data_IF_249091531527
#
_entry.id   IF_249091531527
#
_cell.length_a   1.000
_cell.length_b   1.000
_cell.length_c   1.000
_cell.angle_alpha   90.00
_cell.angle_beta   90.00
_cell.angle_gamma   90.00
#
_symmetry.space_group_name_H-M   'P 1'
#
loop_
_entity.id
_entity.type
_entity.pdbx_description
1 polymer ?
#
# COMPACT_ATOMS: atom_id res chain seq x y z
N UNK A 1 21.71 20.69 -12.99
CA UNK A 1 22.87 21.38 -12.26
C UNK A 1 21.73 21.59 -11.17
N UNK A 2 20.21 22.26 -10.99
CA UNK A 2 19.49 22.47 -10.11
C UNK A 2 19.40 21.73 -8.77
N UNK A 3 18.77 20.41 -9.50
CA UNK A 3 18.42 18.77 -8.75
C UNK A 3 19.86 18.11 -7.63
N UNK A 4 21.18 18.31 -8.45
CA UNK A 4 22.45 17.60 -7.51
C UNK A 4 22.46 18.91 -6.57
N UNK A 5 21.74 20.14 -6.84
CA UNK A 5 21.83 21.21 -5.75
C UNK A 5 21.62 21.38 -4.52
N UNK A 6 20.54 20.60 -5.02
CA UNK A 6 19.37 20.30 -3.88
C UNK A 6 19.51 19.19 -3.16
N UNK A 7 20.76 18.33 -3.36
CA UNK A 7 20.99 17.14 -2.81
C UNK A 7 19.80 15.50 -3.40
N UNK A 8 19.36 15.98 -5.23
CA UNK A 8 18.57 15.30 -5.37
C UNK A 8 19.30 14.42 -6.55
N UNK A 9 20.63 13.66 -6.00
CA UNK A 9 21.80 13.51 -7.17
C UNK A 9 21.06 11.92 -7.93
N UNK A 10 20.24 10.99 -6.87
CA UNK A 10 19.89 9.98 -7.78
C UNK A 10 18.61 10.27 -9.17
N UNK A 11 17.95 11.11 -8.68
CA UNK A 11 16.55 11.97 -9.45
C UNK A 11 16.98 12.70 -10.88
N UNK A 12 18.36 13.33 -10.40
CA UNK A 12 19.13 14.08 -10.98
C UNK A 12 20.03 12.79 -12.53
N UNK A 13 20.42 11.83 -11.56
CA UNK A 13 20.84 10.86 -12.73
C UNK A 13 19.56 9.79 -13.47
N UNK A 14 18.55 9.89 -12.76
CA UNK A 14 17.29 9.25 -13.78
C UNK A 14 17.23 10.14 -14.76
N UNK A 15 17.13 11.68 -14.39
CA UNK A 15 16.90 12.17 -15.30
C UNK A 15 17.69 12.50 -16.91
N UNK A 16 19.31 12.63 -16.31
CA UNK A 16 20.22 12.37 -17.48
C UNK A 16 20.09 11.32 -17.95
N UNK A 17 19.65 9.94 -17.40
CA UNK A 17 20.14 8.95 -18.09
C UNK A 17 18.63 8.82 -19.07
N UNK A 18 17.89 9.58 -18.99
CA UNK A 18 16.64 9.49 -19.29
C UNK A 18 16.94 10.27 -20.82
N UNK A 19 17.43 11.78 -20.71
CA UNK A 19 17.98 12.87 -21.58
C UNK A 19 19.28 11.90 -22.69
N UNK A 20 20.01 10.97 -22.14
CA UNK A 20 21.20 10.16 -22.91
C UNK A 20 20.82 9.37 -23.31
N UNK A 21 19.35 8.50 -23.19
CA UNK A 21 18.68 7.55 -24.09
C UNK A 21 17.76 8.22 -25.00
N UNK A 22 16.91 9.15 -24.91
CA UNK A 22 15.95 9.16 -25.49
C UNK A 22 16.32 10.36 -26.75
N UNK A 23 17.51 11.30 -26.86
CA UNK A 23 18.42 11.88 -27.51
C UNK A 23 19.73 11.87 -27.72
N UNK A 24 20.43 10.36 -27.67
CA UNK A 24 21.34 10.33 -27.72
C UNK A 24 21.67 10.40 -29.38
N UNK A 25 21.10 10.71 -30.33
CA UNK A 25 21.85 11.59 -31.57
C UNK A 25 22.15 13.07 -31.41
N UNK A 26 21.44 13.85 -30.66
CA UNK A 26 21.60 14.81 -30.24
C UNK A 26 22.92 15.25 -29.33
N UNK A 27 23.67 16.46 -30.05
CA UNK A 27 24.88 16.54 -29.29
C UNK A 27 24.85 17.51 -28.28
N UNK A 28 23.28 18.04 -27.73
CA UNK A 28 23.70 18.53 -26.70
C UNK A 28 23.42 17.27 -25.52
N UNK A 29 22.82 16.34 -25.28
CA UNK A 29 22.67 15.14 -24.66
C UNK A 29 24.16 14.48 -24.25
N UNK A 30 25.33 14.75 -24.93
CA UNK A 30 26.75 14.24 -24.36
C UNK A 30 26.92 14.92 -22.96
N UNK A 31 26.34 16.38 -22.31
CA UNK A 31 26.72 16.62 -21.16
C UNK A 31 25.51 15.64 -20.03
N UNK A 32 24.70 15.03 -20.35
CA UNK A 32 23.85 14.24 -19.80
C UNK A 32 24.40 12.83 -19.66
N UNK A 33 25.28 12.68 -20.64
CA UNK A 33 25.35 11.17 -20.83
C UNK A 33 27.06 11.30 -19.59
N UNK A 34 28.16 12.16 -19.61
CA UNK A 34 28.98 12.54 -18.97
C UNK A 34 28.57 12.54 -17.57
N UNK A 35 27.28 13.23 -17.04
CA UNK A 35 26.72 13.35 -15.76
C UNK A 35 25.64 12.52 -15.15
N UNK A 36 25.52 11.39 -16.38
CA UNK A 36 24.94 10.00 -15.72
C UNK A 36 26.23 9.34 -15.21
N UNK A 37 27.11 9.27 -16.01
CA UNK A 37 28.51 8.21 -15.94
C UNK A 37 29.16 8.77 -14.29
N UNK A 38 29.57 10.02 -14.18
CA UNK A 38 29.80 10.49 -12.71
C UNK A 38 28.55 10.15 -11.63
N UNK A 39 27.59 10.69 -11.77
CA UNK A 39 26.51 9.81 -10.74
C UNK A 39 26.37 8.60 -10.37
N UNK A 40 26.62 7.83 -11.65
CA UNK A 40 26.37 6.32 -11.72
C UNK A 40 27.43 6.01 -10.27
N UNK A 41 29.08 6.87 -10.46
CA UNK A 41 29.92 6.40 -9.53
C UNK A 41 29.93 7.00 -8.06
N UNK A 42 28.98 7.69 -7.69
CA UNK A 42 28.44 8.81 -6.95
C UNK A 42 28.16 7.40 -5.50
N UNK A 43 28.74 7.70 -4.16
CA UNK A 43 28.29 6.63 -3.37
C UNK A 43 26.97 7.06 -2.63
N UNK A 44 26.85 8.55 -3.00
CA UNK A 44 25.47 8.75 -1.95
C UNK A 44 23.84 8.12 -3.44
N UNK A 45 24.84 8.39 -4.13
CA UNK A 45 23.22 7.45 -5.30
C UNK A 45 23.03 5.99 -5.31
N UNK A 46 24.54 5.80 -5.34
CA UNK A 46 24.81 3.94 -5.00
C UNK A 46 24.11 3.59 -3.62
N UNK A 47 23.78 4.21 -2.43
CA UNK A 47 23.65 4.28 -1.11
C UNK A 47 21.70 3.96 -1.25
N UNK A 48 21.58 5.57 -1.65
CA UNK A 48 19.87 5.46 -2.22
C UNK A 48 19.20 4.39 -2.68
N UNK A 49 19.82 3.93 -4.29
CA UNK A 49 19.47 3.43 -4.79
C UNK A 49 19.58 1.72 -4.58
N UNK A 50 20.30 1.45 -3.54
CA UNK A 50 20.32 0.37 -2.76
C UNK A 50 19.71 0.02 -1.31
N UNK A 51 18.85 1.10 -1.08
CA UNK A 51 18.27 1.22 0.29
C UNK A 51 16.67 1.49 -0.95
N UNK A 52 16.25 1.46 -1.86
CA UNK A 52 15.24 1.96 -2.59
C UNK A 52 15.17 0.32 -3.08
N UNK A 53 16.18 -0.25 -3.51
CA UNK A 53 15.93 -1.21 -3.71
C UNK A 53 15.58 -2.38 -3.01
N UNK A 54 16.11 -2.27 -1.94
CA UNK A 54 15.85 -2.98 -0.75
C UNK A 54 14.19 -2.86 0.09
N UNK A 55 13.74 -1.79 -0.95
CA UNK A 55 12.42 -1.14 -0.22
C UNK A 55 11.79 -1.84 -0.53
N UNK A 56 11.62 -1.52 -2.24
CA UNK A 56 11.27 -2.59 -3.39
C UNK A 56 10.80 -4.38 -2.88
N UNK A 57 11.78 -4.94 -3.18
CA UNK A 57 11.79 -6.07 -2.61
C UNK A 57 10.82 -6.39 -1.59
N UNK A 58 11.04 -5.23 -0.29
CA UNK A 58 9.71 -5.31 1.06
C UNK A 58 9.27 -5.61 0.74
N UNK A 59 8.46 -4.83 0.35
CA UNK A 59 7.09 -4.01 -0.38
C UNK A 59 6.57 -5.12 -1.28
N UNK A 60 7.12 -6.04 -2.22
CA UNK A 60 7.09 -7.06 -3.17
C UNK A 60 6.90 -8.08 -2.21
N UNK A 61 7.60 -8.47 -0.53
CA UNK A 61 7.25 -9.75 -0.09
C UNK A 61 6.40 -9.40 0.66
N UNK A 62 5.56 -8.03 1.26
CA UNK A 62 4.89 -7.84 2.66
C UNK A 62 3.16 -8.09 1.18
N UNK A 63 3.42 -7.82 -0.41
CA UNK A 63 2.29 -7.65 -1.17
C UNK A 63 2.06 -8.77 -1.28
N UNK A 64 3.31 -10.36 -1.37
CA UNK A 64 3.18 -11.53 -1.35
C UNK A 64 2.33 -12.24 0.07
N UNK A 65 2.98 -11.72 0.83
CA UNK A 65 2.71 -12.22 2.49
C UNK A 65 1.60 -11.82 2.71
N UNK A 66 0.87 -10.83 2.51
CA UNK A 66 -1.00 -10.42 2.33
C UNK A 66 -1.51 -11.08 1.82
N UNK A 67 -1.27 -11.67 0.40
CA UNK A 67 -2.04 -12.71 -0.23
C UNK A 67 -2.26 -14.02 0.16
N UNK A 68 -0.96 -14.46 0.73
CA UNK A 68 -1.15 -15.28 1.54
C UNK A 68 -2.17 -15.91 2.94
N UNK A 69 -1.53 -14.94 3.66
CA UNK A 69 -3.05 -14.50 4.52
C UNK A 69 -4.34 -14.26 4.17
N UNK A 70 -4.59 -13.76 3.12
CA UNK A 70 -6.02 -13.86 2.82
C UNK A 70 -6.56 -14.92 2.29
N UNK A 71 -5.55 -16.00 1.33
CA UNK A 71 -6.19 -17.04 1.12
C UNK A 71 -5.76 -18.04 2.52
N UNK A 72 -5.29 -17.92 3.59
CA UNK A 72 -5.48 -18.48 4.77
C UNK A 72 -6.61 -18.61 5.32
N UNK A 73 -6.91 -16.77 5.49
CA UNK A 73 -8.47 -16.79 5.98
C UNK A 73 -9.62 -17.29 5.14
N UNK A 74 -9.60 -17.52 4.13
CA UNK A 74 -10.48 -18.17 2.99
C UNK A 74 -10.76 -19.51 3.55
N UNK A 75 -9.73 -20.31 3.03
CA UNK A 75 -9.63 -21.99 3.88
C UNK A 75 -9.49 -22.32 5.42
N UNK A 76 -9.86 -21.13 6.08
CA UNK A 76 -9.89 -21.27 7.37
C UNK A 76 -11.80 -21.60 7.64
N UNK A 77 -11.95 -22.91 8.21
CA UNK A 77 -13.38 -23.23 8.19
C UNK A 77 -14.08 -22.23 9.32
N UNK A 78 -13.63 -21.73 10.68
CA UNK A 78 -14.14 -20.68 11.35
C UNK A 78 -14.03 -19.58 11.00
N UNK A 79 -14.99 -18.38 11.13
CA UNK A 79 -14.59 -16.78 10.81
C UNK A 79 -13.43 -16.69 12.37
N UNK A 80 -12.40 -16.26 11.77
CA UNK A 80 -11.47 -15.50 12.51
C UNK A 80 -11.84 -14.38 13.20
N UNK A 81 -11.13 -14.07 14.56
CA UNK A 81 -12.09 -13.30 15.37
C UNK A 81 -11.15 -11.83 14.90
N UNK A 82 -11.85 -10.22 15.17
CA UNK A 82 -11.38 -9.27 14.41
C UNK A 82 -9.69 -8.99 15.03
N UNK A 83 -9.48 -9.29 16.06
CA UNK A 83 -8.46 -9.03 16.79
C UNK A 83 -7.41 -9.98 16.01
N UNK A 84 -7.85 -11.47 15.84
CA UNK A 84 -7.10 -12.40 15.27
C UNK A 84 -6.15 -11.61 13.76
N UNK A 85 -7.84 -11.45 13.35
CA UNK A 85 -6.97 -10.81 11.19
C UNK A 85 -6.30 -9.59 11.51
N UNK A 86 -6.60 -8.85 12.70
CA UNK A 86 -5.89 -7.35 12.51
C UNK A 86 -4.49 -7.94 13.13
N UNK A 87 -4.16 -8.83 13.95
CA UNK A 87 -2.81 -9.03 14.28
C UNK A 87 -2.24 -9.88 13.33
N UNK A 88 -2.97 -10.75 12.25
CA UNK A 88 -2.10 -11.62 11.09
C UNK A 88 -2.07 -10.73 10.11
N UNK A 89 -2.53 -9.27 10.19
CA UNK A 89 -2.36 -8.40 8.93
C UNK A 89 -1.30 -7.57 9.30
N UNK A 90 -0.86 -7.14 10.57
CA UNK A 90 0.18 -6.74 11.68
C UNK A 90 -0.54 -4.73 11.17
N UNK A 91 -2.06 -4.60 11.36
CA UNK A 91 -2.07 -3.55 11.06
C UNK A 91 -1.61 -1.96 12.06
N UNK A 92 -2.08 -2.30 13.39
CA UNK A 92 -1.72 -1.26 14.50
C UNK A 92 -0.47 -1.60 14.47
N UNK A 93 0.79 -2.61 13.83
CA UNK A 93 2.41 -2.05 13.48
C UNK A 93 2.81 -1.11 12.96
N UNK A 94 2.00 -1.34 11.16
CA UNK A 94 1.87 -0.42 10.64
C UNK A 94 1.77 0.33 10.71
N UNK A 95 0.23 1.08 11.78
CA UNK A 95 0.20 2.30 11.95
C UNK A 95 1.11 2.91 12.99
N UNK A 96 1.67 2.18 14.00
CA UNK A 96 2.91 2.65 14.65
C UNK A 96 3.88 3.39 13.40
N UNK A 97 4.19 2.72 12.77
CA UNK A 97 5.72 2.73 12.03
C UNK A 97 4.92 4.28 10.86
N UNK A 98 3.67 4.13 10.70
CA UNK A 98 3.20 5.46 9.71
C UNK A 98 3.36 6.55 10.47
N UNK A 99 3.00 6.62 12.52
CA UNK A 99 2.76 8.00 12.80
C UNK A 99 3.94 7.90 13.73
N UNK A 100 5.30 7.52 13.16
CA UNK A 100 6.96 7.69 13.50
C UNK A 100 7.55 9.20 12.62
N UNK A 101 6.76 9.08 11.79
CA UNK A 101 6.98 10.55 10.32
C UNK A 101 7.63 10.25 9.49
N UNK A 102 8.67 11.56 9.35
CA UNK A 102 9.52 10.91 7.62
C UNK A 102 10.41 10.41 7.54
N UNK A 103 9.90 9.22 7.26
CA UNK A 103 10.88 8.02 6.52
C UNK A 103 10.51 7.05 5.64
N UNK A 104 11.50 6.84 5.29
CA UNK A 104 11.14 5.63 3.99
C UNK A 104 10.83 4.40 4.57
N UNK A 105 10.38 3.83 5.25
CA UNK A 105 9.77 2.87 6.13
C UNK A 105 8.32 2.99 6.21
N UNK A 106 8.17 4.45 7.06
CA UNK A 106 6.69 5.33 6.92
C UNK A 106 5.88 5.25 5.82
N UNK A 107 6.96 5.48 4.69
CA UNK A 107 6.19 5.69 3.41
C UNK A 107 5.97 4.10 3.00
N UNK A 108 6.60 3.27 3.03
CA UNK A 108 6.72 2.00 2.88
C UNK A 108 5.15 1.62 3.56
N UNK A 109 5.35 1.71 5.03
CA UNK A 109 3.65 1.43 5.89
C UNK A 109 2.54 2.21 5.51
N UNK A 110 2.56 2.92 5.30
CA UNK A 110 1.51 3.96 4.18
C UNK A 110 0.71 3.23 3.35
N UNK A 111 1.79 2.35 2.02
CA UNK A 111 1.67 1.58 0.87
C UNK A 111 0.73 0.33 1.30
N UNK A 112 1.45 -0.14 2.55
CA UNK A 112 0.48 -1.53 2.72
C UNK A 112 -0.22 -1.22 3.48
N UNK A 113 -0.51 -0.58 4.58
CA UNK A 113 -1.94 -0.04 5.08
C UNK A 113 -2.69 0.26 4.00
N UNK A 114 -2.78 0.73 2.79
CA UNK A 114 -3.49 1.17 1.71
C UNK A 114 -3.67 -0.11 0.97
N UNK A 115 -3.03 -0.98 1.20
CA UNK A 115 -3.00 -2.08 0.29
C UNK A 115 -3.84 -3.15 0.95
N UNK A 116 -3.82 -3.08 2.22
CA UNK A 116 -4.43 -4.28 2.98
C UNK A 116 -6.21 -3.44 3.01
N UNK A 117 -6.21 -2.12 3.21
CA UNK A 117 -7.54 -1.59 3.07
C UNK A 117 -8.43 -1.70 1.81
N UNK A 118 -7.62 -2.09 0.93
CA UNK A 118 -8.45 -2.15 -0.55
C UNK A 118 -8.74 -3.55 -0.29
N UNK A 119 -8.16 -3.89 -0.04
CA UNK A 119 -8.56 -5.61 0.03
C UNK A 119 -9.59 -6.28 1.17
N UNK A 120 -9.34 -5.46 2.36
CA UNK A 120 -10.64 -5.48 3.28
C UNK A 120 -11.91 -4.80 3.30
N UNK A 121 -12.16 -4.07 2.46
CA UNK A 121 -12.87 -2.69 2.24
C UNK A 121 -13.23 -2.74 1.29
N UNK A 122 -12.91 -3.84 0.25
CA UNK A 122 -13.56 -3.96 -1.55
C UNK A 122 -13.53 -5.50 -1.61
N UNK A 123 -12.56 -5.73 -2.45
CA UNK A 123 -12.29 -7.60 -3.01
C UNK A 123 -12.54 -8.32 -2.02
N UNK A 124 -12.20 -8.95 -0.87
CA UNK A 124 -12.58 -9.67 0.17
C UNK A 124 -14.28 -9.87 0.29
N UNK A 125 -14.70 -8.85 0.85
CA UNK A 125 -16.33 -8.38 1.09
C UNK A 125 -17.03 -8.51 0.09
N UNK A 126 -16.58 -8.21 -1.25
CA UNK A 126 -16.89 -8.47 -2.79
C UNK A 126 -16.99 -9.87 -3.07
N UNK A 127 -16.49 -10.81 -3.12
CA UNK A 127 -15.92 -12.14 -3.02
C UNK A 127 -16.86 -12.92 -2.25
N UNK A 128 -16.48 -12.22 -0.83
CA UNK A 128 -17.62 -13.37 0.61
C UNK A 128 -18.89 -13.11 0.18
N UNK A 129 -19.60 -12.13 -0.53
CA UNK A 129 -21.26 -11.86 -0.59
C UNK A 129 -21.56 -12.57 -2.41
N UNK A 130 -20.52 -12.49 -2.98
CA UNK A 130 -20.91 -13.20 -4.11
C UNK A 130 -21.16 -14.86 -3.96
N UNK A 131 -20.20 -15.27 -2.51
CA UNK A 131 -20.10 -16.70 -2.43
C UNK A 131 -21.55 -16.94 -1.05
N UNK A 132 -22.22 -15.85 -1.12
CA UNK A 132 -23.80 -15.88 -0.09
C UNK A 132 -23.21 -16.19 1.52
N UNK A 133 -21.69 -15.27 1.66
CA UNK A 133 -21.05 -15.43 3.15
C UNK A 133 -20.78 -13.78 3.87
N UNK A 134 -21.94 -12.88 4.13
CA UNK A 134 -22.17 -12.09 4.55
C UNK A 134 -21.67 -11.55 5.69
N UNK A 135 -20.82 -12.75 6.73
CA UNK A 135 -20.28 -12.81 8.00
C UNK A 135 -19.07 -12.21 7.83
N UNK A 136 -18.40 -13.29 6.97
CA UNK A 136 -16.95 -13.03 6.30
C UNK A 136 -16.61 -11.83 5.92
N UNK A 137 -18.22 -11.37 4.96
CA UNK A 137 -17.42 -9.64 4.52
C UNK A 137 -17.84 -8.82 5.51
N UNK A 138 -18.83 -8.76 6.72
CA UNK A 138 -18.80 -7.98 7.51
C UNK A 138 -17.37 -8.15 8.90
N UNK A 139 -16.97 -9.31 8.86
CA UNK A 139 -15.58 -9.24 9.82
C UNK A 139 -14.33 -8.61 8.55
N UNK A 140 -14.30 -8.23 7.74
CA UNK A 140 -13.31 -8.06 6.52
C UNK A 140 -13.69 -6.09 6.60
N UNK A 141 -14.52 -5.30 7.03
CA UNK A 141 -15.21 -4.56 6.67
C UNK A 141 -14.68 -4.11 7.89
N UNK A 142 -15.12 -4.59 9.40
CA UNK A 142 -14.51 -4.50 10.58
C UNK A 142 -13.24 -4.04 10.65
N UNK A 143 -12.44 -5.25 10.22
CA UNK A 143 -10.95 -4.83 9.97
C UNK A 143 -10.63 -3.81 8.99
N UNK A 144 -11.40 -3.76 8.02
CA UNK A 144 -10.99 -2.03 7.65
C UNK A 144 -11.12 -1.10 8.20
N UNK A 145 -12.57 -0.55 9.11
CA UNK A 145 -12.75 0.36 9.26
C UNK A 145 -11.64 0.28 10.97
N UNK A 146 -10.87 0.45 10.95
CA UNK A 146 -9.63 0.38 12.11
C UNK A 146 -8.25 0.88 11.45
N UNK A 147 -8.69 0.63 10.10
CA UNK A 147 -7.35 1.63 9.12
C UNK A 147 -8.25 3.21 8.58
N UNK A 148 -9.41 3.26 8.30
CA UNK A 148 -9.47 4.51 8.05
C UNK A 148 -11.26 4.31 7.59
N UNK A 149 -11.69 5.20 6.86
CA UNK A 149 -13.17 5.22 6.29
C UNK A 149 -13.28 4.49 5.38
N UNK A 150 -14.43 3.35 5.20
CA UNK A 150 -14.75 2.82 3.95
C UNK A 150 -15.46 3.98 2.54
N UNK A 151 -15.52 3.84 1.34
CA UNK A 151 -15.41 5.14 0.59
C UNK A 151 -15.58 3.90 -0.66
N UNK A 152 -16.49 5.00 -2.13
CA UNK A 152 -16.92 4.85 -3.01
C UNK A 152 -17.64 3.10 -3.28
N UNK A 153 -17.08 2.49 -4.23
CA UNK A 153 -18.10 1.22 -3.82
C UNK A 153 -18.03 0.28 -3.10
N UNK A 154 -17.03 0.05 -2.23
CA UNK A 154 -17.19 -0.53 -1.09
C UNK A 154 -18.22 -0.13 0.21
N UNK A 155 -18.61 0.90 0.11
CA UNK A 155 -19.98 1.47 0.84
C UNK A 155 -21.15 0.75 0.37
N UNK A 156 -21.22 0.45 -1.08
CA UNK A 156 -22.13 0.02 -1.32
C UNK A 156 -22.52 -2.02 -0.76
N UNK A 157 -21.29 -2.27 -1.19
CA UNK A 157 -20.93 -3.35 -0.55
C UNK A 157 -21.75 -3.52 1.34
N UNK A 158 -20.82 -3.01 1.58
CA UNK A 158 -20.87 -2.47 3.15
C UNK A 158 -22.37 -2.41 3.88
N UNK A 159 -23.35 -1.77 2.70
CA UNK A 159 -24.77 -1.67 2.94
C UNK A 159 -25.89 -2.99 2.29
N UNK A 160 -25.17 -4.16 1.49
CA UNK A 160 -25.76 -5.14 1.11
C UNK A 160 -25.12 -5.72 2.24
N UNK A 161 -24.04 -6.10 2.81
CA UNK A 161 -23.28 -6.55 4.27
C UNK A 161 -24.72 -6.75 5.41
N UNK A 162 -25.05 -5.67 5.17
CA UNK A 162 -25.64 -4.85 6.74
C UNK A 162 -26.79 -5.27 7.32
N UNK A 163 -27.25 -5.86 6.25
CA UNK A 163 -28.90 -6.91 6.41
C UNK A 163 -28.39 -8.24 7.10
N UNK A 164 -26.94 -8.64 7.08
CA UNK A 164 -27.07 -9.96 8.06
C UNK A 164 -26.09 -9.72 9.38
N UNK A 165 -25.72 -8.45 9.79
CA UNK A 165 -25.33 -7.64 10.67
C UNK A 165 -26.15 -8.04 12.23
N UNK A 166 -25.61 -8.01 12.84
CA UNK A 166 -25.72 -8.37 13.97
C UNK A 166 -26.23 -6.99 14.76
N UNK A 167 -26.74 -6.30 15.70
CA UNK A 167 -27.07 -5.31 16.15
C UNK A 167 -25.94 -4.65 16.74
N UNK A 168 -24.75 -5.04 17.09
CA UNK A 168 -23.21 -4.77 17.75
C UNK A 168 -22.59 -4.40 16.23
N UNK A 169 -22.54 -5.33 15.76
CA UNK A 169 -21.92 -4.97 14.16
C UNK A 169 -22.25 -3.91 13.42
N UNK A 170 -23.40 -3.43 13.06
CA UNK A 170 -24.50 -2.72 12.85
C UNK A 170 -23.81 -1.31 13.67
N UNK A 171 -23.91 -1.31 14.67
CA UNK A 171 -23.40 -0.05 15.53
C UNK A 171 -21.86 0.04 15.31
N UNK A 172 -21.11 -0.74 15.48
CA UNK A 172 -19.67 -0.66 14.79
C UNK A 172 -19.48 0.44 13.24
N UNK A 173 -20.38 -0.67 12.70
CA UNK A 173 -20.34 -0.09 10.76
C UNK A 173 -20.92 1.22 10.23
N UNK A 174 -21.96 1.46 11.57
CA UNK A 174 -22.71 2.88 11.13
C UNK A 174 -22.21 3.84 10.75
N UNK A 175 -22.06 4.79 10.50
CA UNK A 175 -21.26 5.73 9.73
C UNK A 175 -19.70 5.45 9.00
N UNK A 176 -19.62 4.21 9.30
CA UNK A 176 -18.42 3.82 8.57
C UNK A 176 -17.77 4.75 6.95
N UNK A 177 -18.98 4.80 6.45
CA UNK A 177 -18.75 5.41 4.97
C UNK A 177 -18.59 6.94 5.15
N UNK A 178 -17.71 7.24 3.94
CA UNK A 178 -17.42 8.39 3.89
C UNK A 178 -18.42 8.87 2.78
N UNK A 179 -19.08 10.04 2.66
CA UNK A 179 -19.38 10.27 0.91
C UNK A 179 -17.87 10.77 0.36
N UNK A 180 -18.04 10.90 -0.63
CA UNK A 180 -16.74 11.60 -1.87
C UNK A 180 -17.13 12.68 -1.73
N UNK A 181 -16.25 13.29 -1.46
CA UNK A 181 -16.05 14.48 -1.86
C UNK A 181 -15.45 15.55 -2.58
#
# INVERSE_FOLDING_TARGET
MELEAQGRSAEALRLNDAIARDYARWPEARAAVERTTALRGDASVIRYEAEAHKLAERDQRQGLELQKTLERERAERELSTLESLNRKLHIADLQKTVERGDSLEAASARRQLARVFVWLAFYEPRAYLANGDPARALRMFEAAVTIGPIQGEGCALLRDALGAATAEQRARLAGQCADPT
#
